data_IF_380444474935
#
_entry.id   IF_380444474935
#
_cell.length_a   1.000
_cell.length_b   1.000
_cell.length_c   1.000
_cell.angle_alpha   90.00
_cell.angle_beta   90.00
_cell.angle_gamma   90.00
#
_symmetry.space_group_name_H-M   'P 1'
#
loop_
_entity.id
_entity.type
_entity.pdbx_description
1 polymer ?
#
# COMPACT_ATOMS: atom_id res chain seq x y z
N UNK A 1 1.43 12.06 -44.94
CA UNK A 1 1.62 11.32 -44.14
C UNK A 1 1.05 11.28 -42.95
N UNK A 2 0.25 10.58 -42.76
CA UNK A 2 -0.50 10.51 -41.30
C UNK A 2 0.13 9.09 -40.10
N UNK A 3 0.34 9.04 -39.41
CA UNK A 3 0.98 8.21 -38.39
C UNK A 3 0.12 7.85 -36.99
N UNK A 4 -0.12 6.93 -36.94
CA UNK A 4 -1.12 6.27 -36.12
C UNK A 4 0.00 5.90 -34.82
N UNK A 5 0.23 6.24 -33.17
CA UNK A 5 0.76 5.80 -32.53
C UNK A 5 -0.42 5.41 -31.41
N UNK A 6 0.38 3.61 -30.69
CA UNK A 6 -0.54 2.66 -29.82
C UNK A 6 0.49 3.00 -28.93
N UNK A 7 -0.43 2.80 -27.73
CA UNK A 7 0.73 2.87 -26.53
C UNK A 7 -0.38 1.77 -25.67
N UNK A 8 0.71 1.23 -24.65
CA UNK A 8 -0.08 -0.01 -23.79
C UNK A 8 0.90 0.19 -22.51
N UNK A 9 -0.38 -0.23 -21.09
CA UNK A 9 0.08 0.37 -20.18
C UNK A 9 -0.64 -0.79 -19.31
N UNK A 10 0.29 -1.30 -17.96
CA UNK A 10 0.23 -2.19 -16.86
C UNK A 10 -0.66 -1.18 -16.05
N UNK A 11 -1.72 -1.45 -15.46
CA UNK A 11 -2.69 -0.81 -14.52
C UNK A 11 -2.63 -1.81 -13.24
N UNK A 12 -2.53 -1.27 -12.15
CA UNK A 12 -2.87 -1.36 -10.66
C UNK A 12 -3.55 -0.99 -9.70
N UNK A 13 -4.55 -1.88 -9.07
CA UNK A 13 -5.66 -1.57 -8.26
C UNK A 13 -5.34 -0.11 -7.25
N UNK A 14 -3.88 0.08 -6.78
CA UNK A 14 -3.33 0.97 -6.06
C UNK A 14 -1.87 1.30 -6.06
N UNK A 15 -1.58 2.75 -5.87
CA UNK A 15 0.02 2.91 -5.27
C UNK A 15 0.73 1.89 -4.83
N UNK A 16 0.09 1.50 -3.56
CA UNK A 16 0.84 0.58 -3.41
C UNK A 16 1.47 -1.30 -3.91
N UNK A 17 0.61 -1.40 -5.17
CA UNK A 17 0.54 -2.45 -6.04
C UNK A 17 1.62 -1.94 -6.75
N UNK A 18 1.30 -1.01 -7.36
CA UNK A 18 2.32 -0.12 -8.44
C UNK A 18 3.95 -0.23 -8.01
N UNK A 19 4.19 0.04 -6.68
CA UNK A 19 5.38 0.02 -5.81
C UNK A 19 5.83 -1.67 -5.54
N UNK A 20 4.76 -2.21 -5.37
CA UNK A 20 5.45 -3.79 -5.44
C UNK A 20 5.84 -4.45 -6.69
N UNK A 21 4.43 -4.10 -7.54
CA UNK A 21 5.20 -4.65 -9.13
C UNK A 21 6.31 -4.00 -10.14
N UNK A 22 6.57 -2.74 -9.87
CA UNK A 22 8.09 -1.99 -10.35
C UNK A 22 9.03 -2.13 -9.47
N UNK A 23 9.24 -1.81 -8.40
CA UNK A 23 10.12 -2.15 -7.75
C UNK A 23 10.89 -3.46 -7.36
N UNK A 24 9.84 -4.26 -6.74
CA UNK A 24 9.88 -5.77 -6.56
C UNK A 24 9.57 -6.50 -7.63
N UNK A 25 8.88 -6.86 -8.29
CA UNK A 25 9.02 -7.72 -9.69
C UNK A 25 9.73 -7.61 -10.95
N UNK A 26 10.04 -6.16 -11.28
CA UNK A 26 10.95 -5.67 -12.31
C UNK A 26 12.28 -5.33 -11.56
N UNK A 27 12.56 -4.10 -10.40
CA UNK A 27 13.54 -3.79 -9.88
C UNK A 27 14.06 -5.26 -9.33
N UNK A 28 14.00 -5.74 -8.27
CA UNK A 28 14.38 -7.22 -7.57
C UNK A 28 14.68 -8.24 -7.90
N UNK A 29 13.61 -8.49 -9.14
CA UNK A 29 13.23 -10.05 -9.65
C UNK A 29 13.62 -10.10 -11.15
N UNK A 30 14.19 -9.02 -11.64
CA UNK A 30 14.44 -9.13 -12.88
C UNK A 30 13.10 -8.87 -14.02
N UNK A 31 11.77 -9.50 -13.30
CA UNK A 31 10.79 -9.15 -14.54
C UNK A 31 10.47 -8.67 -15.03
N UNK A 32 10.36 -8.33 -15.97
CA UNK A 32 9.60 -7.12 -16.64
C UNK A 32 8.70 -7.24 -17.29
N UNK A 33 7.89 -6.19 -17.55
CA UNK A 33 6.41 -6.05 -18.18
C UNK A 33 6.30 -6.19 -19.91
N UNK A 34 7.11 -6.78 -20.20
CA UNK A 34 7.38 -7.14 -21.97
C UNK A 34 7.03 -5.81 -22.70
N UNK A 35 6.93 -5.89 -23.91
CA UNK A 35 7.03 -4.72 -24.83
C UNK A 35 5.89 -3.87 -25.20
N UNK A 36 5.59 -2.95 -25.53
CA UNK A 36 4.24 -2.36 -25.73
C UNK A 36 3.82 -3.29 -26.82
N UNK A 37 4.16 -4.00 -27.93
CA UNK A 37 3.02 -5.01 -28.63
C UNK A 37 2.70 -6.12 -27.80
N UNK A 38 3.08 -6.43 -26.61
CA UNK A 38 2.90 -8.24 -26.22
C UNK A 38 3.29 -7.38 -24.45
N UNK A 39 2.15 -6.79 -24.07
CA UNK A 39 3.02 -6.33 -22.29
C UNK A 39 2.66 -8.01 -21.12
N UNK A 40 3.46 -8.02 -20.64
CA UNK A 40 2.92 -8.82 -19.34
C UNK A 40 3.14 -8.05 -18.08
N UNK A 41 1.32 -8.22 -17.97
CA UNK A 41 1.27 -7.31 -16.54
C UNK A 41 0.55 -8.19 -15.75
N UNK A 42 1.18 -9.49 -15.76
CA UNK A 42 0.37 -10.11 -14.56
C UNK A 42 0.97 -9.89 -13.19
N UNK A 43 -0.19 -10.43 -12.27
CA UNK A 43 0.25 -10.37 -10.82
C UNK A 43 1.66 -11.21 -10.37
N UNK A 44 2.48 -10.63 -9.69
CA UNK A 44 3.45 -11.65 -8.65
C UNK A 44 3.13 -12.76 -8.17
N UNK A 45 3.59 -13.63 -8.52
CA UNK A 45 3.06 -15.25 -7.95
C UNK A 45 3.77 -14.92 -6.27
N UNK A 46 3.21 -16.33 -5.19
CA UNK A 46 3.42 -15.94 -4.17
C UNK A 46 4.77 -16.55 -3.71
N UNK A 47 5.64 -17.37 -4.68
CA UNK A 47 6.77 -17.61 -4.58
C UNK A 47 7.61 -16.17 -5.23
N UNK A 48 7.24 -15.80 -6.16
CA UNK A 48 8.12 -14.42 -6.62
C UNK A 48 7.96 -12.97 -5.26
N UNK A 49 6.99 -13.15 -4.93
CA UNK A 49 6.16 -12.40 -3.42
C UNK A 49 6.88 -12.38 -2.75
N UNK A 50 7.91 -13.34 -1.96
CA UNK A 50 8.55 -14.73 -1.22
C UNK A 50 10.07 -13.40 -0.81
N UNK A 51 10.34 -13.67 -2.51
CA UNK A 51 12.03 -13.20 -2.90
C UNK A 51 12.22 -11.89 -2.85
N UNK A 52 11.14 -10.93 -2.72
CA UNK A 52 11.27 -9.36 -2.71
C UNK A 52 11.65 -8.84 -0.94
N UNK A 53 12.92 -8.42 -1.20
CA UNK A 53 13.22 -7.07 -0.02
C UNK A 53 12.30 -6.10 0.15
N UNK A 54 11.36 -6.08 1.32
CA UNK A 54 10.49 -4.99 1.62
C UNK A 54 10.92 -4.08 1.91
N UNK A 55 12.16 -4.26 2.61
CA UNK A 55 12.66 -2.69 3.55
C UNK A 55 13.48 -2.36 1.94
N UNK A 56 13.34 -2.34 1.02
CA UNK A 56 14.63 -1.97 0.02
C UNK A 56 13.73 -1.28 -0.79
N UNK A 57 12.18 -1.22 -0.69
CA UNK A 57 10.94 -0.74 -1.63
C UNK A 57 10.82 0.84 -0.79
N UNK A 58 11.17 1.85 -1.83
CA UNK A 58 10.01 2.89 -1.41
C UNK A 58 8.72 3.30 -1.25
N UNK A 59 8.14 3.44 -0.13
CA UNK A 59 7.02 3.67 0.28
C UNK A 59 6.28 4.77 0.33
N UNK A 60 7.56 5.70 -0.03
CA UNK A 60 6.92 7.28 0.43
C UNK A 60 5.99 8.10 -0.05
N UNK A 61 5.82 7.93 -0.94
CA UNK A 61 4.64 8.17 -1.96
C UNK A 61 3.18 7.59 -1.77
N UNK A 62 3.98 6.60 -0.89
CA UNK A 62 1.94 5.56 -0.79
C UNK A 62 2.17 5.89 0.17
N UNK A 63 3.05 6.47 1.69
CA UNK A 63 2.59 7.22 2.77
C UNK A 63 2.18 8.45 2.78
N UNK A 64 2.66 8.92 2.15
CA UNK A 64 2.16 10.87 2.12
C UNK A 64 0.87 10.66 1.86
N UNK A 65 0.51 10.03 0.22
CA UNK A 65 -1.30 9.60 0.35
C UNK A 65 -1.86 9.45 1.51
N UNK A 66 -1.40 8.14 2.20
CA UNK A 66 -2.05 7.93 2.92
C UNK A 66 -2.29 8.21 4.64
N UNK A 67 -1.62 9.02 4.73
CA UNK A 67 -1.39 10.61 5.76
C UNK A 67 -2.25 11.54 5.34
N UNK A 68 -2.21 11.50 4.01
CA UNK A 68 -3.60 12.93 4.08
C UNK A 68 -5.05 12.55 4.29
N UNK A 69 -4.70 10.99 3.50
CA UNK A 69 -6.36 10.54 3.87
C UNK A 69 -6.84 9.38 5.17
N UNK A 70 -6.06 9.68 5.72
CA UNK A 70 -6.29 9.36 7.59
C UNK A 70 -6.45 10.55 8.25
N UNK A 71 -7.75 10.75 8.93
CA UNK A 71 -8.14 11.46 9.69
C UNK A 71 -7.65 10.78 11.38
N UNK A 72 -6.31 11.00 11.53
CA UNK A 72 -5.63 10.82 12.80
C UNK A 72 -6.76 11.53 13.60
N UNK A 73 -7.24 10.89 14.34
CA UNK A 73 -8.22 11.74 15.76
C UNK A 73 -7.20 12.14 16.56
N UNK A 74 -7.26 14.10 16.31
CA UNK A 74 -6.30 14.25 17.63
C UNK A 74 -6.36 13.43 19.14
N UNK A 75 -5.04 13.70 19.82
CA UNK A 75 -5.20 13.22 21.19
C UNK A 75 -6.08 13.23 22.12
N UNK A 76 -6.82 14.20 22.08
CA UNK A 76 -7.91 14.58 22.51
C UNK A 76 -8.90 13.66 22.62
N UNK A 77 -9.30 13.48 21.34
CA UNK A 77 -10.12 12.18 21.41
C UNK A 77 -9.69 10.93 21.75
N UNK A 78 -8.61 10.36 21.57
CA UNK A 78 -7.76 9.40 22.57
C UNK A 78 -8.01 9.64 23.40
N UNK A 79 -7.30 10.62 24.88
CA UNK A 79 -7.39 10.95 26.10
C UNK A 79 -8.72 10.91 26.49
N UNK A 80 -10.26 11.59 25.47
CA UNK A 80 -11.41 11.35 26.65
C UNK A 80 -11.65 9.87 26.26
N UNK A 81 -11.88 9.16 24.74
CA UNK A 81 -12.02 8.16 24.76
C UNK A 81 -11.33 6.82 26.39
N UNK A 82 -9.90 6.87 26.32
CA UNK A 82 -9.33 6.52 27.16
C UNK A 82 -10.12 7.09 28.59
N UNK A 83 -10.16 7.74 29.10
CA UNK A 83 -11.11 8.73 30.05
C UNK A 83 -12.50 7.56 30.31
N UNK A 84 -13.06 7.55 29.53
CA UNK A 84 -14.67 6.68 29.28
C UNK A 84 -14.29 5.20 29.55
N UNK A 85 -13.06 4.57 29.00
CA UNK A 85 -12.59 3.21 28.91
C UNK A 85 -11.94 2.83 30.41
N UNK A 86 -11.42 4.18 30.80
CA UNK A 86 -11.38 4.08 32.89
C UNK A 86 -12.45 4.06 33.77
N UNK A 87 -13.27 4.85 33.18
CA UNK A 87 -14.60 5.06 33.62
C UNK A 87 -15.53 3.55 33.89
N UNK A 88 -15.76 3.43 32.97
CA UNK A 88 -16.43 1.95 32.45
C UNK A 88 -15.64 0.83 33.20
N UNK A 89 -13.99 0.53 33.28
CA UNK A 89 -13.82 -0.41 34.16
C UNK A 89 -13.90 -0.22 35.66
N UNK A 90 -13.92 1.18 36.01
CA UNK A 90 -13.81 1.45 37.35
C UNK A 90 -15.28 1.36 38.16
N UNK A 91 -16.40 1.29 37.23
CA UNK A 91 -17.72 1.18 37.73
C UNK A 91 -17.82 -0.40 37.54
N UNK A 92 -16.81 -1.31 37.03
CA UNK A 92 -17.51 -2.49 37.14
C UNK A 92 -16.57 -3.11 38.48
N UNK A 93 -15.71 -2.97 39.07
CA UNK A 93 -14.86 -3.15 39.91
C UNK A 93 -15.70 -2.55 41.14
N UNK A 94 -16.35 -1.73 41.50
CA UNK A 94 -16.68 -0.93 42.51
C UNK A 94 -18.60 -1.98 42.61
N UNK A 95 -18.84 -2.91 42.36
CA UNK A 95 -19.78 -3.94 42.41
C UNK A 95 -19.36 -5.07 42.67
N UNK A 96 -18.44 -5.30 43.29
CA UNK A 96 -17.94 -6.48 44.15
C UNK A 96 -17.07 -6.28 45.55
#
# INVERSE_FOLDING_TARGET
>A
ICLEKKRSYCQFDSKLAQIVQQQGRNGQLHIGFGGASSPDCRGITVEELQRIDFNMLDFTNFMDDLMKNQKIPENDVLTNKTKERIKEIMSQQSAQ
#
